data_IF_619959985779
#
_entry.id   IF_619959985779
#
_cell.length_a   1.000
_cell.length_b   1.000
_cell.length_c   1.000
_cell.angle_alpha   90.00
_cell.angle_beta   90.00
_cell.angle_gamma   90.00
#
_symmetry.space_group_name_H-M   'P 1'
#
loop_
_entity.id
_entity.type
_entity.pdbx_description
1 polymer ?
#
# COMPACT_ATOMS: atom_id res chain seq x y z
N UNK A 1 10.02 -17.23 3.87
CA UNK A 1 9.24 -16.63 2.99
C UNK A 1 10.69 -16.28 1.94
N UNK A 2 10.07 -16.42 0.55
CA UNK A 2 10.77 -15.76 -0.82
C UNK A 2 10.77 -13.97 0.04
N UNK A 3 11.86 -13.75 -0.77
CA UNK A 3 11.81 -11.85 -0.66
C UNK A 3 12.17 -11.28 -1.81
N UNK A 4 11.99 -9.77 -2.03
CA UNK A 4 12.89 -9.02 -2.87
C UNK A 4 13.34 -7.71 -2.11
N UNK A 5 14.63 -7.28 -2.69
CA UNK A 5 15.36 -6.36 -2.21
C UNK A 5 15.21 -5.19 -2.86
N UNK A 6 15.09 -3.98 -1.74
CA UNK A 6 14.84 -2.55 -2.14
C UNK A 6 16.31 -2.04 -2.60
N UNK A 7 16.67 -0.73 -3.33
CA UNK A 7 17.73 -0.39 -3.25
C UNK A 7 18.62 -0.47 -2.52
N UNK A 8 17.91 -0.07 -1.08
CA UNK A 8 18.74 -0.13 0.08
C UNK A 8 18.78 -1.38 0.98
N UNK A 9 18.50 -2.32 0.63
CA UNK A 9 18.80 -3.94 0.85
C UNK A 9 17.52 -4.26 2.02
N UNK A 10 16.65 -3.72 2.04
CA UNK A 10 15.50 -3.78 2.98
C UNK A 10 14.57 -4.90 1.85
N UNK A 11 14.48 -5.75 2.82
CA UNK A 11 13.83 -6.89 2.37
C UNK A 11 12.10 -6.78 2.47
N UNK A 12 11.47 -7.09 1.40
CA UNK A 12 10.28 -7.13 1.06
C UNK A 12 9.46 -8.82 1.12
N UNK A 13 8.72 -8.87 1.51
CA UNK A 13 8.02 -10.31 1.30
C UNK A 13 7.25 -10.69 -0.09
N UNK A 14 7.38 -11.40 -0.58
CA UNK A 14 6.70 -11.76 -2.07
C UNK A 14 5.74 -11.68 -2.08
N UNK A 15 4.63 -12.00 -0.71
CA UNK A 15 3.49 -12.35 -0.31
C UNK A 15 2.59 -12.20 0.47
N UNK A 16 1.60 -11.49 1.12
CA UNK A 16 1.02 -10.52 1.84
C UNK A 16 -0.21 -10.87 1.90
N UNK A 17 -0.64 -10.56 2.99
CA UNK A 17 -1.95 -10.70 3.47
C UNK A 17 -2.90 -9.24 3.37
N UNK A 18 -3.73 -9.06 2.21
CA UNK A 18 -4.40 -7.81 1.80
C UNK A 18 -5.63 -7.58 2.80
N UNK A 19 -6.13 -6.79 3.41
CA UNK A 19 -7.06 -6.30 4.73
C UNK A 19 -8.51 -5.88 4.03
N UNK A 20 -8.49 -5.70 2.71
CA UNK A 20 -9.79 -5.23 1.78
C UNK A 20 -10.90 -5.89 2.16
N UNK A 21 -11.98 -5.71 2.26
CA UNK A 21 -13.42 -6.37 2.41
C UNK A 21 -13.27 -7.03 3.41
N UNK A 22 -12.76 -7.35 4.65
CA UNK A 22 -12.33 -8.02 5.76
C UNK A 22 -13.65 -7.29 6.76
N UNK A 23 -14.59 -8.09 6.84
CA UNK A 23 -15.86 -7.89 7.97
C UNK A 23 -15.36 -7.60 9.14
N UNK A 24 -16.08 -6.53 9.61
CA UNK A 24 -15.81 -6.05 11.25
C UNK A 24 -15.48 -7.06 11.97
N UNK A 25 -14.59 -6.96 12.59
CA UNK A 25 -14.46 -8.25 13.93
C UNK A 25 -13.54 -9.57 13.35
N UNK A 26 -13.61 -9.46 11.95
CA UNK A 26 -13.02 -10.96 11.45
C UNK A 26 -11.34 -10.63 11.30
N UNK A 27 -10.99 -9.11 10.49
CA UNK A 27 -9.85 -8.89 10.43
C UNK A 27 -8.48 -8.91 11.38
N UNK A 28 -8.85 -8.97 12.70
CA UNK A 28 -8.29 -9.16 13.64
C UNK A 28 -7.34 -10.24 13.76
N UNK A 29 -8.36 -11.26 13.73
CA UNK A 29 -7.71 -12.75 14.14
C UNK A 29 -7.27 -13.14 12.52
N UNK A 30 -7.56 -12.93 11.46
CA UNK A 30 -7.08 -13.16 9.94
C UNK A 30 -5.70 -13.00 9.79
N UNK A 31 -5.18 -11.70 10.54
CA UNK A 31 -4.10 -11.21 10.77
C UNK A 31 -2.98 -11.45 11.76
N UNK A 32 -3.62 -12.35 12.61
CA UNK A 32 -3.23 -12.83 13.61
C UNK A 32 -2.63 -14.49 13.15
N UNK A 33 -4.28 -15.26 12.96
CA UNK A 33 -3.32 -16.36 11.96
C UNK A 33 -2.50 -16.58 11.05
N UNK A 34 -2.50 -15.61 9.61
CA UNK A 34 -1.09 -15.11 8.85
C UNK A 34 -0.32 -15.04 8.95
N UNK A 35 0.26 -14.38 10.58
CA UNK A 35 1.46 -14.24 11.04
C UNK A 35 1.75 -15.69 11.87
N UNK A 36 0.76 -16.43 12.71
CA UNK A 36 1.07 -17.64 13.20
C UNK A 36 1.58 -18.39 11.78
N UNK A 37 0.92 -18.35 10.43
CA UNK A 37 1.39 -18.98 9.37
C UNK A 37 2.34 -19.00 8.42
N UNK A 38 2.50 -17.72 9.08
CA UNK A 38 4.45 -17.14 8.21
C UNK A 38 4.11 -16.60 7.65
N UNK A 39 2.96 -15.40 7.08
CA UNK A 39 3.21 -14.06 6.64
C UNK A 39 3.76 -13.21 7.58
N UNK A 40 4.66 -12.35 6.58
CA UNK A 40 5.24 -11.29 7.11
C UNK A 40 5.05 -9.94 6.27
N UNK A 41 4.04 -10.07 5.55
CA UNK A 41 3.65 -8.60 4.81
C UNK A 41 2.52 -8.42 5.47
N UNK A 42 1.75 -7.50 5.56
CA UNK A 42 0.64 -7.34 5.77
C UNK A 42 0.33 -5.34 4.99
N UNK A 43 -0.64 -5.93 4.20
CA UNK A 43 -1.26 -4.50 3.29
C UNK A 43 -2.89 -3.88 3.59
N UNK A 44 -2.44 -2.61 4.12
CA UNK A 44 -3.96 -2.24 4.53
C UNK A 44 -4.26 -0.74 3.38
N UNK A 45 -5.12 0.07 4.10
CA UNK A 45 -5.32 1.16 3.63
C UNK A 45 -6.51 1.96 5.16
N UNK A 46 -6.32 3.51 5.20
CA UNK A 46 -6.83 4.19 5.88
C UNK A 46 -8.65 3.85 5.55
N UNK A 47 -8.78 4.22 3.89
CA UNK A 47 -10.55 4.15 3.41
C UNK A 47 -10.42 2.55 4.09
N UNK A 48 -10.15 1.22 4.07
CA UNK A 48 -10.74 0.52 4.60
C UNK A 48 -11.14 0.08 5.87
N UNK A 49 -11.27 1.26 7.01
CA UNK A 49 -11.21 1.87 8.26
C UNK A 49 -11.57 0.57 9.19
N UNK A 50 -10.62 -0.48 8.98
CA UNK A 50 -10.17 -1.90 9.65
C UNK A 50 -9.32 -1.53 10.06
N UNK A 51 -7.59 -0.26 10.20
CA UNK A 51 -6.29 -0.39 10.82
C UNK A 51 -6.17 -1.03 11.88
N UNK A 52 -7.52 -0.20 12.92
CA UNK A 52 -7.15 -0.58 14.83
C UNK A 52 -7.66 -2.22 14.96
N UNK A 53 -7.92 -2.77 14.04
CA UNK A 53 -8.23 -4.45 14.22
C UNK A 53 -7.18 -4.88 14.05
N UNK A 54 -6.53 -4.55 12.89
CA UNK A 54 -5.21 -4.67 12.46
C UNK A 54 -4.00 -4.84 13.29
N UNK A 55 -4.17 -3.74 13.66
CA UNK A 55 -3.26 -3.14 14.40
C UNK A 55 -3.14 -4.06 15.87
N UNK A 56 -4.25 -4.52 15.97
CA UNK A 56 -4.78 -5.33 17.44
C UNK A 56 -4.02 -6.89 16.88
N UNK A 57 -4.64 -7.21 15.73
CA UNK A 57 -4.00 -8.98 16.10
C UNK A 57 -2.13 -8.62 15.08
N UNK A 58 -1.92 -7.73 14.85
CA UNK A 58 -0.22 -7.35 15.23
C UNK A 58 0.27 -7.92 16.13
N UNK A 59 -0.53 -6.63 17.30
CA UNK A 59 -0.14 -6.32 18.88
C UNK A 59 0.13 -8.02 19.48
N UNK A 60 -1.13 -8.82 19.44
CA UNK A 60 -1.41 -9.51 19.84
C UNK A 60 -0.72 -10.85 19.37
N UNK A 61 0.08 -11.31 18.06
CA UNK A 61 1.04 -11.81 17.21
C UNK A 61 2.37 -11.36 18.06
N UNK A 62 2.78 -10.06 18.19
CA UNK A 62 4.01 -9.68 18.72
C UNK A 62 3.96 -10.43 20.44
N UNK A 63 2.96 -10.01 21.08
CA UNK A 63 2.78 -9.94 22.34
C UNK A 63 2.90 -11.51 22.85
N UNK A 64 2.79 -12.39 22.11
CA UNK A 64 2.61 -13.87 21.88
C UNK A 64 3.60 -14.46 21.46
N UNK A 65 4.77 -13.47 20.90
CA UNK A 65 6.19 -14.12 20.50
C UNK A 65 6.67 -14.49 19.31
N UNK A 66 5.33 -14.36 18.59
CA UNK A 66 5.21 -15.37 17.24
C UNK A 66 5.83 -14.41 16.36
N UNK A 67 6.38 -13.62 16.18
CA UNK A 67 6.60 -12.10 15.41
C UNK A 67 7.79 -10.96 16.06
N UNK A 68 8.92 -10.15 15.83
CA UNK A 68 9.10 -9.15 15.91
C UNK A 68 8.49 -7.77 15.24
N UNK A 69 7.99 -6.81 15.84
CA UNK A 69 7.81 -5.84 14.70
C UNK A 69 8.83 -5.13 13.68
N UNK A 70 9.92 -5.61 13.86
CA UNK A 70 10.94 -5.39 12.50
C UNK A 70 10.74 -7.14 11.45
N UNK A 71 10.29 -7.75 12.17
CA UNK A 71 10.62 -8.98 11.03
C UNK A 71 8.92 -8.97 10.10
N UNK A 72 8.24 -7.82 10.43
CA UNK A 72 6.90 -7.88 9.46
C UNK A 72 7.15 -6.49 8.74
N UNK A 73 6.97 -6.57 7.46
CA UNK A 73 6.23 -5.59 6.63
C UNK A 73 5.26 -5.12 6.86
N UNK A 74 4.64 -3.78 6.88
CA UNK A 74 3.57 -3.41 7.53
C UNK A 74 3.52 -2.00 5.83
N UNK A 75 2.62 -2.22 4.86
CA UNK A 75 1.99 -0.95 4.04
C UNK A 75 0.95 -0.58 4.46
N UNK A 76 0.64 0.83 3.94
CA UNK A 76 -0.64 1.27 4.02
C UNK A 76 -0.93 2.36 3.51
N UNK A 77 -2.10 3.15 3.29
CA UNK A 77 -2.06 4.10 1.81
C UNK A 77 -2.72 5.32 2.46
N UNK A 78 -2.23 6.42 1.70
CA UNK A 78 -2.88 7.77 2.04
C UNK A 78 -4.42 7.73 1.02
N UNK A 79 -5.36 7.92 1.84
CA UNK A 79 -6.31 8.35 0.87
C UNK A 79 -6.67 9.47 0.42
N UNK A 80 -7.14 9.65 -0.52
CA UNK A 80 -7.72 10.82 -1.87
C UNK A 80 -8.09 11.70 -1.03
N UNK A 81 -8.49 12.16 0.19
CA UNK A 81 -8.86 13.30 0.77
C UNK A 81 -7.99 14.01 1.85
N UNK A 82 -6.54 13.22 1.29
CA UNK A 82 -5.80 13.99 2.59
C UNK A 82 -4.26 14.06 1.31
N UNK A 83 -5.09 14.66 0.46
CA UNK A 83 -3.31 15.02 -0.67
C UNK A 83 -3.24 16.36 -0.42
N UNK A 84 -3.72 16.95 -0.14
CA UNK A 84 -2.86 18.82 0.41
C UNK A 84 -1.31 18.36 1.52
N UNK A 85 -0.50 18.51 0.91
CA UNK A 85 0.96 19.06 1.61
C UNK A 85 0.68 18.56 3.08
N UNK A 86 -0.10 19.84 3.97
CA UNK A 86 -0.39 19.72 5.67
C UNK A 86 -1.07 18.57 6.22
N UNK A 87 -2.09 17.76 5.53
CA UNK A 87 -2.88 16.55 5.22
C UNK A 87 -2.07 15.01 5.22
N UNK A 88 -1.15 15.27 4.91
CA UNK A 88 -0.50 13.97 4.66
C UNK A 88 0.26 13.28 5.37
N UNK A 89 1.00 14.07 6.16
CA UNK A 89 1.68 14.13 7.77
C UNK A 89 0.17 13.30 8.63
N UNK A 90 -0.57 14.54 9.09
CA UNK A 90 -1.59 14.06 10.08
C UNK A 90 -2.60 12.40 9.67
N UNK A 91 -2.67 12.27 8.63
CA UNK A 91 -3.40 11.12 8.31
C UNK A 91 -1.87 9.88 8.64
N UNK A 92 -1.44 10.09 7.95
CA UNK A 92 0.15 8.91 8.60
C UNK A 92 -0.20 8.94 10.00
N UNK A 93 0.05 9.71 10.45
CA UNK A 93 0.07 9.53 11.84
C UNK A 93 -1.22 8.99 12.77
N UNK A 94 -2.30 9.25 12.06
CA UNK A 94 -3.24 8.88 12.60
C UNK A 94 -3.33 7.37 11.95
N UNK A 95 -2.94 6.76 10.97
CA UNK A 95 -2.56 5.34 10.66
C UNK A 95 -2.02 4.23 11.66
N UNK A 96 -0.98 5.17 11.59
CA UNK A 96 0.12 4.48 12.73
C UNK A 96 -0.58 4.81 14.11
N UNK A 97 -0.78 5.36 14.38
CA UNK A 97 -1.81 5.13 15.42
C UNK A 97 -2.81 3.90 15.90
N UNK A 98 -4.44 4.54 14.55
CA UNK A 98 -4.47 3.20 14.45
C UNK A 98 -4.01 1.64 14.11
N UNK A 99 -2.87 1.30 13.53
CA UNK A 99 -2.04 0.32 13.61
C UNK A 99 -1.32 0.05 14.58
N UNK A 100 -1.29 0.43 15.44
CA UNK A 100 0.09 0.96 17.11
C UNK A 100 0.63 0.55 16.84
N UNK A 101 1.61 1.32 15.41
CA UNK A 101 3.41 1.51 14.68
C UNK A 101 3.70 2.52 14.94
N UNK A 102 4.76 2.52 15.65
CA UNK A 102 5.68 3.57 15.26
C UNK A 102 6.11 4.33 13.65
N UNK A 103 6.17 3.10 13.05
CA UNK A 103 6.31 3.66 11.47
C UNK A 103 6.07 2.42 10.69
N UNK A 104 5.53 2.54 8.94
CA UNK A 104 5.30 1.44 8.14
C UNK A 104 6.73 1.26 7.54
N UNK A 105 6.74 0.37 7.13
CA UNK A 105 7.38 -0.36 5.94
C UNK A 105 7.64 0.30 4.35
N UNK A 106 6.38 0.42 4.52
CA UNK A 106 6.00 1.40 2.96
C UNK A 106 4.72 2.55 3.27
N UNK A 107 4.40 3.10 2.44
CA UNK A 107 3.76 4.02 2.39
C UNK A 107 3.09 4.59 1.18
N UNK A 108 1.78 4.84 0.70
CA UNK A 108 1.48 4.86 -0.78
C UNK A 108 0.42 5.76 -1.31
N UNK A 109 0.70 6.52 -2.09
CA UNK A 109 -0.38 7.26 -2.42
C UNK A 109 -1.35 6.21 -2.93
N UNK A 110 -2.90 6.42 -2.79
CA UNK A 110 -3.51 5.15 -3.08
C UNK A 110 -4.06 5.47 -4.31
N UNK A 111 -4.40 6.51 -5.15
CA UNK A 111 -4.81 6.79 -6.27
C UNK A 111 -4.11 8.13 -6.66
N UNK A 112 -4.27 8.26 -8.16
CA UNK A 112 -3.68 9.65 -8.56
C UNK A 112 -4.93 10.89 -8.21
N UNK A 113 -5.95 10.75 -7.62
CA UNK A 113 -6.93 12.03 -7.82
C UNK A 113 -6.86 12.65 -6.12
N UNK A 114 -7.25 13.85 -6.09
CA UNK A 114 -7.44 14.51 -4.48
C UNK A 114 -8.61 14.69 -4.41
N UNK A 115 -9.52 14.05 -3.70
CA UNK A 115 -10.88 15.09 -2.85
C UNK A 115 -10.65 15.79 -1.86
N UNK A 116 -11.84 16.79 -1.23
CA UNK A 116 -12.05 17.51 -0.33
C UNK A 116 -12.23 16.91 0.57
N UNK A 117 -11.24 17.27 2.00
CA UNK A 117 -11.19 16.80 3.25
C UNK A 117 -12.70 16.06 3.81
N UNK A 118 -11.96 14.99 4.56
CA UNK A 118 -13.62 14.11 4.70
C UNK A 118 -14.37 13.55 4.11
N UNK A 119 -13.84 13.17 2.85
CA UNK A 119 -14.82 12.89 1.92
C UNK A 119 -14.45 11.74 1.59
N UNK A 120 -15.20 10.36 1.82
CA UNK A 120 -14.65 8.95 2.16
C UNK A 120 -14.77 8.42 0.59
N UNK A 121 -16.02 8.64 0.17
CA UNK A 121 -16.24 8.48 -1.34
C UNK A 121 -16.75 9.51 -1.87
N UNK A 122 -16.03 10.11 -2.99
CA UNK A 122 -16.67 11.31 -3.81
C UNK A 122 -17.52 10.41 -4.79
N UNK A 123 -18.32 11.03 -4.77
CA UNK A 123 -19.44 10.98 -5.58
C UNK A 123 -20.24 12.23 -6.57
N UNK A 124 -20.15 13.69 -6.32
CA UNK A 124 -20.80 14.81 -6.58
C UNK A 124 -18.93 15.81 -6.73
N UNK A 125 -19.13 16.20 -8.22
CA UNK A 125 -17.57 16.96 -8.55
C UNK A 125 -17.39 18.33 -7.82
N UNK A 126 -18.21 18.35 -6.78
CA UNK A 126 -17.63 19.54 -5.70
C UNK A 126 -16.38 18.97 -4.72
N UNK A 127 -16.84 17.54 -4.86
CA UNK A 127 -16.15 17.08 -3.57
C UNK A 127 -14.62 16.63 -4.63
N UNK A 128 -14.30 16.41 -5.48
CA UNK A 128 -12.83 16.84 -5.94
C UNK A 128 -12.33 17.97 -6.34
N UNK A 129 -10.92 17.78 -5.48
CA UNK A 129 -9.95 18.85 -6.20
C UNK A 129 -9.96 18.97 -7.41
N UNK A 130 -9.42 20.03 -7.83
CA UNK A 130 -9.12 20.22 -9.51
C UNK A 130 -7.24 19.44 -9.54
N UNK A 131 -6.78 19.46 -10.52
CA UNK A 131 -5.41 19.27 -10.03
C UNK A 131 -4.59 20.56 -10.04
N UNK A 132 -5.24 21.94 -10.37
CA UNK A 132 -4.52 23.05 -9.98
C UNK A 132 -4.25 23.46 -8.64
N UNK A 133 -5.72 22.60 -7.57
CA UNK A 133 -5.83 23.02 -6.31
C UNK A 133 -4.66 22.12 -5.66
N UNK A 134 -4.70 21.21 -6.00
CA UNK A 134 -3.69 19.89 -5.36
C UNK A 134 -2.63 19.32 -6.82
N UNK A 135 -1.82 19.70 -7.11
CA UNK A 135 -1.13 19.08 -7.91
C UNK A 135 -0.31 17.56 -7.21
N UNK A 136 0.10 16.71 -7.95
CA UNK A 136 0.51 15.53 -7.34
C UNK A 136 1.82 16.25 -6.94
N UNK A 137 2.84 17.02 -7.50
CA UNK A 137 3.75 17.26 -6.73
C UNK A 137 3.60 17.77 -5.32
N UNK A 138 3.28 18.58 -5.04
CA UNK A 138 2.42 19.02 -3.57
C UNK A 138 2.39 17.46 -2.73
N UNK A 139 1.84 16.60 -3.57
CA UNK A 139 1.67 15.35 -2.37
C UNK A 139 2.58 14.84 -2.26
N UNK A 140 3.76 14.19 -3.07
CA UNK A 140 4.99 13.50 -3.14
C UNK A 140 5.75 14.50 -2.79
N UNK A 141 6.00 15.43 -2.91
CA UNK A 141 6.55 16.52 -1.48
C UNK A 141 6.69 15.62 0.00
N UNK A 142 5.30 16.21 0.40
CA UNK A 142 4.76 15.44 1.68
C UNK A 142 4.81 14.32 1.70
N UNK A 143 4.90 13.47 1.32
CA UNK A 143 5.44 11.88 0.69
C UNK A 143 6.77 11.63 1.19
N UNK A 144 7.88 12.28 0.72
CA UNK A 144 9.44 12.55 0.86
C UNK A 144 9.29 13.42 2.26
N UNK A 145 8.66 14.01 3.10
CA UNK A 145 9.06 14.53 4.07
C UNK A 145 8.45 13.38 5.02
N UNK A 146 7.74 12.78 4.97
CA UNK A 146 6.94 11.71 5.88
C UNK A 146 7.86 10.61 5.76
N UNK A 147 8.98 10.61 4.97
CA UNK A 147 9.44 9.50 4.11
C UNK A 147 11.20 9.90 5.34
N UNK A 148 11.30 11.33 5.57
CA UNK A 148 12.48 11.95 5.76
C UNK A 148 12.53 11.98 7.46
N UNK A 149 11.11 11.89 7.69
CA UNK A 149 10.97 12.24 9.39
C UNK A 149 10.77 11.09 9.80
N UNK A 150 10.85 9.62 8.77
CA UNK A 150 11.30 8.40 9.75
C UNK A 150 9.91 7.76 10.23
N UNK A 151 8.61 8.22 9.62
CA UNK A 151 7.88 7.86 9.75
C UNK A 151 7.11 6.70 8.81
N UNK A 152 7.77 6.83 7.88
CA UNK A 152 7.72 5.40 7.24
C UNK A 152 9.01 5.21 6.36
N UNK A 153 9.15 3.86 6.00
CA UNK A 153 11.08 3.76 5.31
C UNK A 153 11.14 3.64 3.93
N UNK A 154 9.50 3.62 3.12
CA UNK A 154 9.60 3.85 1.68
C UNK A 154 8.74 4.13 1.31
N UNK A 155 8.40 4.70 0.28
CA UNK A 155 7.30 5.29 -0.13
C UNK A 155 7.17 5.14 -1.80
N UNK A 156 5.73 4.87 -2.37
CA UNK A 156 5.32 4.85 -3.52
C UNK A 156 3.65 5.54 -3.65
N UNK A 157 3.66 4.65 -4.83
CA UNK A 157 2.07 4.99 -5.13
C UNK A 157 1.27 3.60 -5.69
N UNK A 158 -0.08 3.81 -6.02
CA UNK A 158 -1.26 2.92 -6.12
C UNK A 158 -1.88 3.24 -7.24
N UNK A 159 -2.06 2.33 -8.09
CA UNK A 159 -3.20 2.44 -9.16
C UNK A 159 -2.66 3.64 -10.12
N UNK A 160 -1.47 3.81 -10.26
CA UNK A 160 -0.91 5.07 -11.35
C UNK A 160 -0.91 4.14 -12.42
N UNK A 161 -1.31 4.99 -13.89
CA UNK A 161 -1.29 4.80 -15.09
C UNK A 161 0.36 5.28 -15.26
N UNK A 162 0.54 5.12 -16.38
CA UNK A 162 2.11 5.55 -17.54
C UNK A 162 1.82 6.91 -17.51
N UNK A 163 1.36 7.92 -17.51
CA UNK A 163 1.20 8.92 -17.33
C UNK A 163 1.33 9.81 -16.41
N UNK A 164 0.90 9.42 -15.31
CA UNK A 164 0.71 9.58 -13.66
C UNK A 164 2.34 8.84 -13.29
N UNK A 165 2.83 7.87 -13.84
CA UNK A 165 4.33 7.54 -13.76
C UNK A 165 5.09 8.39 -14.01
N UNK A 166 5.23 9.03 -15.01
CA UNK A 166 6.23 9.75 -15.46
C UNK A 166 5.79 11.58 -15.33
N UNK A 167 4.69 11.58 -15.01
CA UNK A 167 4.46 12.85 -13.93
C UNK A 167 5.16 12.73 -12.86
N UNK A 168 5.54 11.83 -11.48
CA UNK A 168 6.13 11.71 -10.40
C UNK A 168 7.43 11.21 -10.47
N UNK A 169 7.81 10.57 -11.32
CA UNK A 169 9.07 10.40 -12.14
C UNK A 169 9.73 11.44 -12.23
N UNK A 170 9.84 12.54 -12.98
CA UNK A 170 10.18 13.77 -13.16
C UNK A 170 10.10 14.57 -12.28
N UNK A 171 9.20 14.38 -11.61
CA UNK A 171 9.87 15.33 -9.85
C UNK A 171 11.38 15.55 -9.11
N UNK A 172 11.38 16.29 -8.58
CA UNK A 172 12.71 16.20 -7.61
C UNK A 172 12.76 15.52 -6.36
N UNK A 173 13.76 15.04 -6.18
CA UNK A 173 14.12 14.22 -5.17
C UNK A 173 13.72 12.57 -5.37
N UNK A 174 13.26 12.03 -3.89
CA UNK A 174 13.24 10.71 -4.66
C UNK A 174 12.02 10.18 -5.43
N UNK A 175 12.28 8.88 -5.97
CA UNK A 175 11.10 8.47 -6.40
C UNK A 175 10.12 7.52 -5.94
N UNK A 176 9.03 6.71 -6.82
CA UNK A 176 8.37 6.45 -6.10
C UNK A 176 9.26 4.74 -6.41
N UNK A 177 8.96 4.26 -4.99
CA UNK A 177 10.04 2.86 -4.69
C UNK A 177 8.84 1.55 -5.63
N UNK A 178 7.81 2.08 -5.76
CA UNK A 178 6.45 0.89 -6.12
C UNK A 178 5.65 1.39 -6.76
N UNK A 179 4.87 0.73 -7.22
CA UNK A 179 3.55 1.14 -8.32
C UNK A 179 2.52 -0.54 -7.56
N UNK A 180 1.89 0.22 -6.65
CA UNK A 180 0.37 -1.14 -6.53
C UNK A 180 -0.53 -1.30 -7.34
N UNK A 181 -0.93 -1.94 -8.04
CA UNK A 181 -1.93 -2.16 -9.15
C UNK A 181 -2.76 -3.05 -8.67
N UNK A 182 -4.05 -3.44 -9.64
CA UNK A 182 -4.58 -4.75 -10.23
C UNK A 182 -4.03 -5.28 -11.10
N UNK A 183 -3.80 -6.76 -10.73
CA UNK A 183 -2.89 -7.42 -11.98
C UNK A 183 -4.14 -8.59 -12.26
N UNK A 184 -4.42 -9.43 -13.30
CA UNK A 184 -4.29 -10.66 -13.02
C UNK A 184 -5.02 -11.56 -14.45
N UNK A 185 -4.64 -12.74 -15.07
CA UNK A 185 -5.33 -12.56 -16.36
C UNK A 185 -6.40 -12.08 -17.12
N UNK A 186 -7.15 -12.00 -16.76
CA UNK A 186 -8.14 -10.84 -17.43
C UNK A 186 -7.60 -9.17 -17.41
N UNK A 187 -7.10 -8.66 -16.27
CA UNK A 187 -6.77 -7.74 -17.03
C UNK A 187 -5.00 -7.44 -16.74
N UNK A 188 -4.37 -8.21 -17.91
CA UNK A 188 -2.50 -8.46 -17.87
C UNK A 188 -1.46 -6.89 -17.82
N UNK A 189 -1.85 -5.88 -18.32
CA UNK A 189 -1.82 -4.54 -17.95
C UNK A 189 -0.18 -4.36 -18.57
N UNK A 190 0.07 -5.06 -19.56
CA UNK A 190 0.90 -5.28 -20.15
C UNK A 190 2.27 -4.03 -20.00
N UNK A 191 1.55 -3.44 -21.04
CA UNK A 191 2.35 -2.24 -20.90
C UNK A 191 2.35 -1.24 -19.78
N UNK A 192 1.84 -1.60 -18.75
CA UNK A 192 2.28 -0.60 -17.59
C UNK A 192 3.26 -1.65 -17.00
N UNK A 193 3.33 -2.91 -17.06
CA UNK A 193 4.26 -4.00 -16.03
C UNK A 193 5.36 -3.51 -16.54
N UNK A 194 5.41 -3.17 -18.10
CA UNK A 194 6.51 -3.38 -19.20
C UNK A 194 7.19 -2.13 -19.16
N UNK A 195 6.25 -1.01 -18.59
CA UNK A 195 7.07 0.44 -18.20
C UNK A 195 7.95 0.44 -17.10
N UNK A 196 7.01 -0.06 -15.73
CA UNK A 196 7.56 -0.35 -14.83
C UNK A 196 8.46 -0.43 -14.58
N UNK A 197 8.89 -1.62 -15.39
CA UNK A 197 10.32 -2.62 -15.48
C UNK A 197 11.18 -2.02 -15.79
N UNK A 198 10.79 -1.16 -17.16
CA UNK A 198 11.84 -0.24 -17.70
C UNK A 198 12.08 0.95 -16.63
N UNK A 199 11.69 1.51 -15.63
CA UNK A 199 11.58 2.63 -14.93
C UNK A 199 12.27 2.45 -13.55
N UNK A 200 12.85 0.88 -13.52
CA UNK A 200 13.46 0.56 -11.91
C UNK A 200 12.18 0.48 -10.87
N UNK A 201 11.02 0.29 -11.60
CA UNK A 201 9.61 0.55 -10.32
C UNK A 201 9.43 -1.22 -9.92
N UNK A 202 9.33 -1.46 -8.67
CA UNK A 202 8.49 -2.85 -7.84
C UNK A 202 7.21 -2.27 -8.22
N UNK A 203 6.69 -3.86 -8.59
CA UNK A 203 5.16 -4.13 -9.14
C UNK A 203 4.68 -4.87 -7.84
N UNK A 204 3.67 -4.49 -6.99
CA UNK A 204 2.92 -5.12 -6.10
C UNK A 204 1.67 -5.05 -6.71
N UNK A 205 0.55 -6.37 -6.63
CA UNK A 205 -0.32 -6.34 -7.35
C UNK A 205 -1.52 -7.14 -6.29
N UNK A 206 -2.66 -6.77 -6.78
CA UNK A 206 -3.70 -7.46 -6.25
C UNK A 206 -4.37 -7.74 -6.53
N UNK A 207 -4.97 -9.26 -5.88
CA UNK A 207 -5.86 -9.91 -6.99
C UNK A 207 -7.09 -10.13 -6.37
N UNK A 208 -8.37 -9.54 -6.38
CA UNK A 208 -9.73 -10.20 -5.77
C UNK A 208 -9.81 -11.80 -6.50
N UNK A 209 -9.81 -12.08 -5.53
CA UNK A 209 -10.60 -13.73 -6.28
C UNK A 209 -11.62 -13.86 -6.77
N UNK A 210 -11.75 -14.41 -8.11
CA UNK A 210 -12.70 -14.53 -8.51
C UNK A 210 -13.84 -15.22 -7.74
N UNK A 211 -15.26 -14.67 -7.94
CA UNK A 211 -16.16 -15.24 -7.31
C UNK A 211 -16.45 -17.15 -7.28
N UNK A 212 -15.73 -17.24 -8.52
CA UNK A 212 -15.90 -18.94 -8.88
C UNK A 212 -14.84 -19.57 -8.05
N UNK A 213 -13.67 -18.84 -7.54
CA UNK A 213 -11.97 -20.02 -6.97
C UNK A 213 -12.91 -20.42 -5.27
N UNK A 214 -13.47 -22.00 -6.16
CA UNK A 214 -13.75 -22.86 -4.57
C UNK A 214 -12.25 -22.93 -3.66
N UNK A 215 -12.79 -22.15 -2.45
CA UNK A 215 -11.85 -22.23 -1.22
C UNK A 215 -11.23 -20.83 -0.88
N UNK A 216 -11.86 -19.54 -1.54
CA UNK A 216 -11.50 -18.24 -1.02
C UNK A 216 -12.53 -17.63 -0.49
N UNK A 217 -12.89 -17.64 1.35
CA UNK A 217 -14.25 -16.80 1.20
C UNK A 217 -13.94 -15.07 0.92
N UNK A 218 -15.41 -14.69 0.78
CA UNK A 218 -15.08 -13.24 0.03
C UNK A 218 -14.60 -12.25 1.48
N UNK A 219 -13.29 -11.70 1.04
CA UNK A 219 -12.74 -10.58 1.90
C UNK A 219 -11.38 -11.24 1.80
N UNK A 220 -10.70 -11.98 1.18
CA UNK A 220 -9.29 -12.64 1.15
C UNK A 220 -8.48 -12.24 -0.20
N UNK A 221 -8.32 -11.14 0.07
CA UNK A 221 -7.37 -10.42 -0.62
C UNK A 221 -5.49 -11.08 -0.60
N UNK A 222 -5.49 -11.64 -1.47
CA UNK A 222 -3.70 -12.01 -1.62
C UNK A 222 -2.88 -10.42 -2.10
N UNK A 223 -1.83 -10.37 -2.06
CA UNK A 223 -0.98 -9.26 -1.86
C UNK A 223 0.68 -10.46 -2.35
N UNK A 224 0.59 -10.20 -3.78
CA UNK A 224 1.97 -10.43 -4.75
C UNK A 224 2.78 -9.49 -4.88
N UNK A 225 3.92 -9.99 -4.63
CA UNK A 225 4.77 -8.69 -5.07
C UNK A 225 5.39 -9.11 -6.30
N UNK A 226 5.53 -8.55 -7.66
CA UNK A 226 6.39 -8.75 -8.80
C UNK A 226 7.76 -8.00 -8.67
N UNK A 227 9.12 -8.68 -9.11
CA UNK A 227 10.03 -8.06 -9.51
C UNK A 227 10.59 -7.39 -10.91
N UNK A 228 11.00 -6.30 -10.92
CA UNK A 228 11.88 -6.28 -12.02
C UNK A 228 13.42 -6.87 -12.46
N UNK A 229 13.78 -7.30 -13.12
CA UNK A 229 15.23 -8.29 -13.56
C UNK A 229 15.06 -9.75 -14.03
N UNK A 230 13.59 -10.07 -14.75
CA UNK A 230 13.22 -10.72 -15.83
C UNK A 230 13.54 -12.41 -15.29
N UNK A 231 13.19 -12.29 -14.44
CA UNK A 231 13.10 -13.84 -13.73
C UNK A 231 11.61 -13.61 -13.25
N UNK A 232 10.64 -14.20 -14.25
CA UNK A 232 9.56 -14.97 -13.24
C UNK A 232 9.37 -15.39 -12.69
N UNK A 233 8.76 -15.41 -11.54
CA UNK A 233 8.56 -16.13 -10.46
C UNK A 233 7.68 -17.57 -10.70
N UNK A 234 8.86 -18.42 -11.27
CA UNK A 234 7.71 -19.99 -11.14
C UNK A 234 7.05 -20.44 -10.86
#
# INVERSE_FOLDING_TARGET
MKTLSFKNGDQLPILGLGTWKSKPGEVRQAVFWAIEAGYRHIDCAAIYQNEREVGQGIHDAISEGLVKRKDLFVTSKLWNDSHRHEDVKPALEKTLNDLRLDYLDLYLIHWPIAFKPGVGFAKLREEFYTYQDVPLAQTWEAMQDVKASGLTKHIGVSNFNQAKLKEVLALTGDKPEMNQIELHPFLPQQALVDFCWETDQMLSVWLEPAASWSGFTAGQHLLVTLLHQGRYIS
#
